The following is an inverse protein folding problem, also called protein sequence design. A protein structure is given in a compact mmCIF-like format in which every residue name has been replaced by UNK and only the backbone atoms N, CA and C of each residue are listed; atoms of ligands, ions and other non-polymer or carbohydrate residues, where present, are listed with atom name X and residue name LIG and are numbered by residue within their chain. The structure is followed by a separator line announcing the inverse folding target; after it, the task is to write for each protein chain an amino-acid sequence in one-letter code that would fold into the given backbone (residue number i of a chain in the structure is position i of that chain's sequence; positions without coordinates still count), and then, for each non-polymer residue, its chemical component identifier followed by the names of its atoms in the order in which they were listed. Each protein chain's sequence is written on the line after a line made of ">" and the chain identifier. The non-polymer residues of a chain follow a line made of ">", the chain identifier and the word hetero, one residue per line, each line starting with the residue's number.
data_IF_838310513541
#
_entry.id   IF_838310513541
#
_cell.length_a   1.000
_cell.length_b   1.000
_cell.length_c   1.000
_cell.angle_alpha   90.00
_cell.angle_beta   90.00
_cell.angle_gamma   90.00
#
_symmetry.space_group_name_H-M   'P 1'
#
loop_
_entity.id
_entity.type
_entity.pdbx_description
1 polymer ?
#
# COMPACT_ATOMS: atom_id res chain seq x y z
N UNK A 1 25.57 -22.36 3.08
CA UNK A 1 25.64 -21.21 3.25
C UNK A 1 24.57 -20.74 1.98
N UNK A 2 23.64 -20.47 2.44
CA UNK A 2 22.57 -19.68 1.64
C UNK A 2 23.03 -18.65 0.33
N UNK A 3 22.95 -18.57 -1.06
CA UNK A 3 23.28 -17.87 -1.89
C UNK A 3 22.89 -15.87 -0.95
N UNK A 4 23.64 -15.63 -1.22
CA UNK A 4 23.46 -14.03 -0.74
C UNK A 4 22.76 -13.32 -1.89
N UNK A 5 21.60 -13.59 -1.70
CA UNK A 5 20.92 -12.41 -2.54
C UNK A 5 21.59 -10.77 -2.49
N UNK A 6 21.57 -10.92 -4.03
CA UNK A 6 22.40 -8.99 -3.68
C UNK A 6 21.74 -7.93 -3.15
N UNK A 7 22.28 -7.44 -2.62
CA UNK A 7 21.34 -6.29 -1.95
C UNK A 7 20.77 -5.44 -2.41
N UNK A 8 20.81 -5.49 -3.88
CA UNK A 8 19.65 -4.73 -4.58
C UNK A 8 18.52 -5.08 -4.89
N UNK A 9 18.64 -6.45 -4.72
CA UNK A 9 17.35 -7.97 -4.41
C UNK A 9 16.06 -6.75 -3.66
N UNK A 10 16.96 -6.95 -2.35
CA UNK A 10 16.11 -6.18 -1.11
C UNK A 10 16.04 -5.13 -1.06
N UNK A 11 16.43 -4.55 -1.51
CA UNK A 11 16.39 -2.76 -1.36
C UNK A 11 14.92 -2.70 -2.88
N UNK A 12 15.27 -3.66 -3.87
CA UNK A 12 14.15 -3.55 -4.93
C UNK A 12 12.75 -4.29 -4.01
N UNK A 13 12.73 -4.92 -3.29
CA UNK A 13 11.64 -5.73 -2.38
C UNK A 13 11.26 -4.52 -1.25
N UNK A 14 11.86 -3.94 -0.55
CA UNK A 14 11.55 -3.02 0.40
C UNK A 14 10.58 -1.50 -0.59
N UNK A 15 10.89 -1.73 -1.29
CA UNK A 15 10.51 -0.60 -2.63
C UNK A 15 8.94 -0.70 -2.48
N UNK A 16 9.62 -2.07 -3.56
CA UNK A 16 7.99 -2.88 -3.50
C UNK A 16 6.90 -3.08 -2.56
N UNK A 17 7.42 -2.95 -1.20
CA UNK A 17 6.64 -3.21 0.22
C UNK A 17 5.99 -2.23 0.18
N UNK A 18 6.71 -1.24 0.12
CA UNK A 18 6.04 0.18 0.55
C UNK A 18 5.47 0.86 -0.27
N UNK A 19 5.44 0.95 -1.56
CA UNK A 19 4.54 1.46 -2.52
C UNK A 19 3.04 0.45 -2.67
N UNK A 20 3.33 -1.16 -2.16
CA UNK A 20 2.21 -1.67 -2.24
C UNK A 20 1.41 -1.38 -0.57
N UNK A 21 2.60 -0.95 0.08
CA UNK A 21 1.50 -0.93 1.43
C UNK A 21 0.15 0.13 1.23
N UNK A 22 0.28 1.29 0.89
CA UNK A 22 -0.83 1.99 0.56
C UNK A 22 -2.20 1.67 0.22
N UNK A 23 -2.17 0.26 -0.78
CA UNK A 23 -3.00 -0.38 -1.16
C UNK A 23 -3.46 -1.43 -0.13
N UNK A 24 -2.38 -2.28 0.56
CA UNK A 24 -2.78 -3.45 1.55
C UNK A 24 -3.83 -2.66 2.64
N UNK A 25 -3.37 -1.33 3.53
CA UNK A 25 -3.74 -1.11 4.21
C UNK A 25 -5.78 -0.78 4.08
N UNK A 26 -6.24 -0.96 2.85
CA UNK A 26 -7.64 -0.80 2.32
C UNK A 26 -7.67 -2.39 1.61
N UNK A 27 -7.16 -3.07 1.48
CA UNK A 27 -7.13 -4.19 0.69
C UNK A 27 -7.50 -5.71 1.95
N UNK A 28 -7.22 -5.14 3.52
CA UNK A 28 -6.29 -6.16 3.75
C UNK A 28 -7.39 -5.70 5.23
N UNK A 29 -7.17 -6.87 6.47
CA UNK A 29 -8.08 -6.98 7.80
C UNK A 29 -6.81 -7.59 8.67
N UNK A 30 -6.58 -7.34 9.64
CA UNK A 30 -5.74 -7.60 10.78
C UNK A 30 -4.27 -8.15 10.63
N UNK A 31 -3.60 -7.23 10.71
CA UNK A 31 -2.36 -7.31 10.03
C UNK A 31 -1.46 -8.29 11.17
N UNK A 32 0.13 -8.67 11.27
CA UNK A 32 0.74 -8.85 12.16
C UNK A 32 1.74 -7.75 12.50
N UNK A 33 2.02 -7.67 14.11
CA UNK A 33 2.67 -6.69 14.44
C UNK A 33 3.81 -5.88 14.20
N UNK A 34 4.96 -7.25 13.24
CA UNK A 34 6.30 -6.74 12.58
C UNK A 34 5.74 -6.15 11.42
N UNK A 35 4.70 -6.28 10.82
CA UNK A 35 4.24 -6.09 9.26
C UNK A 35 3.37 -4.76 9.34
N UNK A 36 2.99 -4.33 10.10
CA UNK A 36 2.76 -2.63 10.23
C UNK A 36 3.01 -2.27 11.98
N UNK A 37 4.15 -1.64 11.94
CA UNK A 37 4.64 -1.09 13.31
C UNK A 37 4.60 0.84 12.98
N UNK A 38 4.95 1.64 13.66
CA UNK A 38 4.53 3.02 13.93
C UNK A 38 6.07 3.77 12.68
N UNK A 39 7.18 2.67 12.74
CA UNK A 39 7.76 3.04 11.99
C UNK A 39 7.99 2.69 10.52
N UNK A 40 6.67 1.81 10.17
CA UNK A 40 6.87 1.73 8.79
C UNK A 40 5.64 2.53 8.32
N UNK A 41 5.03 3.41 8.89
CA UNK A 41 3.58 4.40 9.00
C UNK A 41 4.52 5.24 8.87
N UNK A 42 5.44 5.73 9.70
CA UNK A 42 6.22 7.01 9.06
C UNK A 42 7.32 6.92 8.55
N UNK A 43 7.56 5.89 8.13
CA UNK A 43 8.67 5.53 6.93
C UNK A 43 7.95 6.07 5.47
N UNK A 44 6.43 5.28 5.26
CA UNK A 44 5.39 4.94 4.60
C UNK A 44 5.19 6.46 4.16
N UNK A 45 4.97 7.50 4.94
CA UNK A 45 4.34 8.75 5.37
C UNK A 45 5.06 9.84 4.89
N UNK A 46 6.82 9.16 4.94
CA UNK A 46 7.45 10.56 4.22
C UNK A 46 7.83 10.01 2.95
N UNK A 47 8.16 8.93 2.76
CA UNK A 47 8.30 8.88 1.09
C UNK A 47 7.10 9.16 0.61
N UNK A 48 6.02 8.74 0.29
CA UNK A 48 4.76 8.96 -0.52
C UNK A 48 4.89 10.81 0.06
N UNK A 49 5.07 11.43 0.82
CA UNK A 49 5.28 12.76 0.45
C UNK A 49 6.47 13.62 -0.40
N UNK A 50 7.24 13.06 -0.17
CA UNK A 50 8.84 12.96 -1.22
C UNK A 50 8.34 13.07 -2.07
N UNK A 51 7.61 11.34 -2.95
CA UNK A 51 7.34 11.36 -3.90
C UNK A 51 6.08 12.54 -4.33
N UNK A 52 5.06 12.73 -4.05
CA UNK A 52 4.25 13.96 -3.72
C UNK A 52 4.94 15.27 -4.40
N UNK A 53 6.00 15.49 -3.49
CA UNK A 53 6.74 16.50 -3.40
C UNK A 53 7.60 16.71 -5.07
N UNK A 54 8.28 15.71 -5.48
CA UNK A 54 9.13 15.39 -6.39
C UNK A 54 8.16 15.43 -7.85
N UNK A 55 7.06 14.95 -7.99
CA UNK A 55 6.23 15.29 -8.63
C UNK A 55 5.82 17.01 -9.04
N UNK A 56 5.15 17.07 -7.63
CA UNK A 56 4.66 18.90 -7.94
C UNK A 56 5.92 19.63 -8.50
N UNK A 57 7.23 19.22 -8.17
CA UNK A 57 8.47 19.74 -8.49
C UNK A 57 8.68 20.14 -10.14
N UNK A 58 8.41 18.68 -10.25
CA UNK A 58 8.12 18.61 -11.75
C UNK A 58 7.09 19.52 -12.88
N UNK A 59 6.14 18.99 -12.33
CA UNK A 59 4.83 19.52 -12.76
C UNK A 59 4.98 21.28 -12.94
N UNK A 60 5.92 21.86 -11.84
CA UNK A 60 6.27 23.20 -12.26
C UNK A 60 7.29 23.37 -13.23
N UNK A 61 7.98 22.34 -14.04
CA UNK A 61 8.62 22.68 -15.00
C UNK A 61 7.70 23.40 -16.25
N UNK A 62 8.41 24.37 -17.22
CA UNK A 62 7.25 24.26 -18.22
C UNK A 62 6.98 23.32 -19.26
N UNK A 63 7.80 22.69 -19.60
CA UNK A 63 7.38 21.93 -20.60
C UNK A 63 6.57 20.41 -20.35
N UNK A 64 6.40 20.39 -18.87
CA UNK A 64 5.48 19.30 -18.11
C UNK A 64 4.43 19.44 -17.92
N UNK A 65 3.97 20.84 -17.27
CA UNK A 65 3.26 21.15 -16.20
C UNK A 65 2.55 22.46 -16.22
N UNK A 66 1.00 22.81 -16.66
CA UNK A 66 0.37 24.43 -16.75
C UNK A 66 0.04 24.71 -15.66
N UNK A 67 0.76 24.62 -14.95
CA UNK A 67 0.11 25.67 -13.39
C UNK A 67 -0.87 24.38 -12.12
N UNK A 68 -1.44 23.64 -12.90
CA UNK A 68 -1.98 23.28 -12.07
C UNK A 68 -1.48 21.44 -11.50
N UNK A 69 -1.66 21.90 -10.20
CA UNK A 69 -0.20 20.56 -9.58
C UNK A 69 -1.01 19.46 -9.24
N UNK A 70 -0.46 18.35 -9.32
CA UNK A 70 -1.05 16.50 -9.32
C UNK A 70 -1.67 16.74 -7.27
N UNK A 71 -2.49 16.79 -7.39
CA UNK A 71 -2.64 16.35 -5.74
C UNK A 71 -3.80 14.86 -5.68
N UNK A 72 -2.83 14.36 -4.72
CA UNK A 72 -3.81 12.72 -4.07
C UNK A 72 -5.34 13.43 -3.21
N UNK A 73 -6.46 12.71 -3.70
CA UNK A 73 -7.43 13.07 -3.07
C UNK A 73 -7.48 12.89 -1.46
N UNK A 74 -7.88 14.28 -0.97
CA UNK A 74 -7.89 14.46 0.19
C UNK A 74 -8.40 13.43 1.34
N UNK A 75 -9.39 12.65 0.84
CA UNK A 75 -10.19 11.61 1.00
C UNK A 75 -9.08 10.68 1.34
N UNK A 76 -8.91 10.14 0.39
CA UNK A 76 -7.75 9.09 0.21
C UNK A 76 -6.63 9.28 1.36
N UNK A 77 -6.33 10.22 1.75
CA UNK A 77 -4.92 10.62 2.40
C UNK A 77 -5.40 10.06 3.63
N UNK A 78 -6.98 10.77 4.33
CA UNK A 78 -7.31 10.89 5.44
C UNK A 78 -7.75 9.27 5.83
N UNK A 79 -8.54 8.69 5.06
CA UNK A 79 -8.39 7.19 4.89
C UNK A 79 -7.55 6.42 5.14
N UNK A 80 -6.32 6.65 4.62
CA UNK A 80 -5.04 5.96 4.60
C UNK A 80 -4.44 5.87 5.44
N UNK A 81 -4.25 7.35 6.19
CA UNK A 81 -3.82 7.39 7.94
C UNK A 81 -4.71 6.84 9.05
N UNK A 82 -6.55 6.91 9.04
CA UNK A 82 -7.34 6.57 9.54
C UNK A 82 -7.14 5.23 9.89
N UNK A 83 -7.10 4.35 9.06
CA UNK A 83 -7.37 2.91 8.52
C UNK A 83 -5.71 2.29 8.86
N UNK A 84 -4.69 3.03 8.71
CA UNK A 84 -3.69 2.61 9.44
C UNK A 84 -3.80 3.01 10.72
N UNK A 85 -3.96 4.01 11.58
CA UNK A 85 -4.23 4.21 13.12
C UNK A 85 -5.07 3.06 13.14
N UNK A 86 -6.09 2.73 12.91
CA UNK A 86 -7.11 1.53 13.29
C UNK A 86 -6.22 0.58 13.06
N UNK A 87 -5.92 -0.45 12.31
CA UNK A 87 -4.91 -0.99 12.55
C UNK A 87 -3.85 -1.49 13.62
N UNK A 88 -2.83 -0.33 13.80
CA UNK A 88 -1.95 -0.06 15.15
C UNK A 88 -3.27 -0.46 16.41
N UNK A 89 -4.18 0.42 16.68
CA UNK A 89 -4.85 0.42 17.56
C UNK A 89 -5.53 -1.20 17.90
N UNK A 90 -5.54 -1.84 16.73
CA UNK A 90 -6.58 -3.28 16.78
C UNK A 90 -5.04 -4.48 17.11
N UNK A 91 -3.51 -3.89 16.65
CA UNK A 91 -2.60 -4.48 17.53
C UNK A 91 -2.56 -4.23 18.79
N UNK A 92 -2.69 -3.04 19.04
CA UNK A 92 -1.85 -2.50 20.42
C UNK A 92 -3.45 -3.48 21.54
N UNK A 93 -4.66 -3.45 21.04
CA UNK A 93 -5.53 -4.09 22.11
C UNK A 93 -5.39 -5.61 22.08
N UNK A 94 -5.00 -6.69 20.26
CA UNK A 94 -4.83 -8.08 20.93
C UNK A 94 -3.63 -7.97 22.01
N UNK A 95 -2.68 -7.10 21.47
CA UNK A 95 -1.53 -7.63 22.63
C UNK A 95 -1.50 -7.49 24.27
N UNK A 96 -2.76 -6.15 24.19
CA UNK A 96 -3.17 -6.32 25.68
C UNK A 96 -3.83 -7.39 26.73
N UNK A 97 -4.53 -8.43 25.12
CA UNK A 97 -5.37 -9.20 25.89
C UNK A 97 -4.77 -10.39 25.87
N UNK A 98 -3.45 -10.49 25.44
CA UNK A 98 -2.40 -11.69 25.42
C UNK A 98 -2.84 -12.77 24.37
N UNK A 99 -3.34 -11.86 22.43
CA UNK A 99 -3.70 -12.77 22.23
C UNK A 99 -2.54 -12.72 21.13
N UNK A 100 -1.82 -14.24 20.95
CA UNK A 100 -1.21 -14.45 20.46
C UNK A 100 -1.22 -14.84 18.55
N UNK A 101 -1.00 -13.62 17.82
CA UNK A 101 -1.36 -13.27 16.41
C UNK A 101 0.21 -13.84 15.42
N UNK A 102 -0.02 -14.19 14.28
CA UNK A 102 0.58 -14.36 13.49
C UNK A 102 1.46 -13.00 13.00
N UNK A 103 2.86 -12.76 13.70
CA UNK A 103 3.67 -11.75 13.81
C UNK A 103 4.48 -11.13 12.82
N UNK A 104 4.61 -12.25 11.52
CA UNK A 104 4.62 -11.55 10.46
C UNK A 104 3.69 -11.86 9.48
N UNK A 105 2.25 -12.17 9.70
CA UNK A 105 1.29 -11.91 8.34
C UNK A 105 0.57 -10.83 7.94
N UNK A 106 0.81 -10.92 6.58
CA UNK A 106 1.11 -9.41 5.60
C UNK A 106 -0.83 -9.17 5.95
N UNK A 107 -1.16 -9.39 6.88
CA UNK A 107 -3.04 -9.19 6.64
C UNK A 107 -3.67 -10.56 6.14
N UNK A 108 -5.00 -10.75 6.61
CA UNK A 108 -6.08 -11.33 5.90
C UNK A 108 -6.73 -10.44 5.06
N UNK A 109 -7.30 -11.03 4.09
CA UNK A 109 -7.77 -9.97 2.88
C UNK A 109 -9.60 -9.58 3.60
N UNK A 110 -10.45 -8.34 3.01
CA UNK A 110 -11.55 -8.08 3.60
C UNK A 110 -12.24 -9.08 2.27
N UNK A 111 -12.13 -9.62 1.43
CA UNK A 111 -12.52 -10.37 0.08
C UNK A 111 -12.65 -11.96 0.45
N UNK A 112 -12.34 -12.43 1.69
CA UNK A 112 -12.00 -13.32 2.35
C UNK A 112 -13.27 -14.21 2.30
N UNK A 113 -14.57 -13.48 2.16
CA UNK A 113 -16.07 -13.98 2.18
C UNK A 113 -15.96 -14.74 0.84
N UNK A 114 -15.17 -14.02 -0.31
CA UNK A 114 -15.60 -14.64 -1.57
C UNK A 114 -15.02 -16.28 -1.41
N UNK A 115 -16.19 -17.17 -1.75
CA UNK A 115 -15.07 -18.63 -2.24
C UNK A 115 -14.01 -19.23 -2.87
N UNK A 116 -13.29 -18.28 -3.07
CA UNK A 116 -11.86 -18.35 -3.98
C UNK A 116 -10.95 -19.13 -2.98
N UNK A 117 -9.99 -19.38 -3.64
CA UNK A 117 -8.86 -19.92 -3.05
C UNK A 117 -8.13 -18.23 -2.81
N UNK A 118 -7.63 -18.44 -1.19
CA UNK A 118 -6.55 -17.39 -0.61
C UNK A 118 -5.37 -16.97 -1.59
N UNK A 119 -4.70 -18.41 -2.26
CA UNK A 119 -3.72 -18.04 -3.27
C UNK A 119 -4.01 -17.30 -4.64
N UNK A 120 -4.98 -17.59 -5.06
CA UNK A 120 -5.66 -16.56 -6.19
C UNK A 120 -6.22 -15.31 -5.46
N UNK A 121 -6.95 -15.23 -4.46
CA UNK A 121 -7.06 -14.01 -4.16
C UNK A 121 -6.12 -13.37 -3.56
N UNK A 122 -5.30 -13.45 -3.05
CA UNK A 122 -3.94 -12.35 -2.82
C UNK A 122 -3.24 -11.72 -3.82
N UNK A 123 -3.11 -13.25 -4.87
CA UNK A 123 -1.79 -13.10 -6.07
C UNK A 123 -2.75 -12.37 -7.45
N UNK A 124 -4.22 -12.25 -7.54
CA UNK A 124 -4.76 -12.06 -8.35
C UNK A 124 -6.27 -10.84 -8.36
N UNK A 125 -7.03 -11.64 -7.22
CA UNK A 125 -8.53 -10.76 -7.06
C UNK A 125 -8.14 -8.99 -6.22
N UNK A 126 -7.51 -9.37 -5.24
CA UNK A 126 -7.14 -7.84 -4.54
C UNK A 126 -6.40 -6.80 -5.88
N UNK A 127 -5.44 -7.18 -6.36
CA UNK A 127 -4.74 -6.58 -7.66
C UNK A 127 -5.50 -6.09 -8.42
N UNK A 128 -6.01 -7.29 -8.93
CA UNK A 128 -7.37 -6.78 -10.31
C UNK A 128 -8.58 -5.62 -9.57
N UNK A 129 -8.69 -5.90 -8.11
CA UNK A 129 -9.72 -5.38 -8.00
C UNK A 129 -9.37 -4.17 -8.12
N UNK A 130 -8.10 -3.14 -6.92
CA UNK A 130 -7.61 -2.19 -7.27
C UNK A 130 -7.65 -1.47 -8.48
N UNK A 131 -6.84 -2.29 -9.29
CA UNK A 131 -6.65 -1.56 -10.82
C UNK A 131 -8.24 -1.16 -11.56
N UNK A 132 -9.60 -2.15 -11.16
CA UNK A 132 -10.50 -1.50 -11.64
C UNK A 132 -11.11 0.08 -10.91
N UNK A 133 -10.69 -0.22 -9.46
CA UNK A 133 -11.11 0.68 -8.60
C UNK A 133 -10.39 1.62 -9.36
N UNK A 134 -8.97 1.80 -10.00
CA UNK A 134 -8.17 3.07 -10.56
C UNK A 134 -8.72 3.31 -11.48
N UNK A 135 -9.26 2.61 -12.34
CA UNK A 135 -10.09 3.00 -14.21
C UNK A 135 -11.37 4.05 -13.52
N UNK A 136 -12.17 3.53 -12.67
CA UNK A 136 -13.36 3.72 -12.35
C UNK A 136 -13.28 5.51 -11.42
N UNK A 137 -11.82 5.87 -10.72
CA UNK A 137 -11.38 6.85 -10.34
C UNK A 137 -11.25 8.20 -11.42
N UNK A 138 -10.55 7.14 -11.73
CA UNK A 138 -9.88 8.18 -13.15
C UNK A 138 -10.63 9.71 -13.56
N UNK A 139 -11.79 9.34 -13.82
CA UNK A 139 -12.27 11.19 -13.92
C UNK A 139 -12.29 12.24 -13.04
N UNK A 140 -12.38 11.68 -11.86
CA UNK A 140 -12.60 12.07 -10.66
C UNK A 140 -11.24 12.47 -10.07
N UNK A 141 -10.46 11.66 -9.74
CA UNK A 141 -9.18 11.63 -8.78
C UNK A 141 -7.94 11.09 -9.57
N UNK A 142 -7.44 11.60 -11.32
CA UNK A 142 -6.73 10.97 -12.02
C UNK A 142 -5.00 10.57 -11.32
N UNK A 143 -4.63 11.54 -10.95
CA UNK A 143 -3.48 11.47 -9.66
C UNK A 143 -3.67 10.24 -8.90
N UNK A 144 -4.57 9.90 -8.44
CA UNK A 144 -5.01 9.12 -6.87
C UNK A 144 -5.17 7.91 -7.65
N UNK A 145 -5.86 7.74 -8.95
CA UNK A 145 -6.14 6.71 -9.60
C UNK A 145 -4.58 6.14 -10.18
N UNK A 146 -3.88 7.08 -10.37
CA UNK A 146 -2.55 6.35 -11.40
C UNK A 146 -1.49 6.01 -10.22
N UNK A 147 -1.88 6.47 -8.84
CA UNK A 147 -0.85 6.31 -7.97
C UNK A 147 -1.80 4.52 -7.70
N UNK A 148 -2.59 4.54 -7.51
CA UNK A 148 -3.51 3.55 -7.13
C UNK A 148 -3.38 2.08 -8.40
N UNK A 149 -3.64 2.51 -9.49
CA UNK A 149 -2.65 1.48 -10.57
C UNK A 149 -1.34 0.94 -9.65
N UNK A 150 -0.52 2.19 -9.70
CA UNK A 150 1.17 1.81 -9.95
C UNK A 150 1.10 0.85 -8.50
N UNK A 151 0.56 1.51 -7.07
CA UNK A 151 0.74 0.30 -5.93
C UNK A 151 0.23 -0.91 -6.06
N UNK A 152 -1.13 -1.05 -7.19
CA UNK A 152 -1.68 -2.31 -7.50
C UNK A 152 -0.76 -2.86 -8.22
N UNK A 153 0.14 -3.07 -9.18
CA UNK A 153 1.10 -3.76 -9.91
C UNK A 153 2.13 -4.03 -9.40
N UNK A 154 2.44 -2.90 -8.29
CA UNK A 154 3.69 -3.46 -7.60
C UNK A 154 3.10 -4.61 -6.27
N UNK A 155 1.51 -4.81 -5.91
CA UNK A 155 1.14 -5.41 -4.78
C UNK A 155 1.21 -6.92 -5.96
N UNK A 156 0.56 -6.82 -7.01
CA UNK A 156 0.69 -7.83 -7.69
C UNK A 156 2.43 -8.95 -7.88
N UNK A 157 3.20 -7.75 -8.34
CA UNK A 157 4.65 -7.91 -8.43
C UNK A 157 5.17 -8.89 -6.76
N UNK A 158 4.98 -8.18 -5.70
CA UNK A 158 5.02 -8.19 -4.59
C UNK A 158 4.67 -10.15 -4.16
N UNK A 159 3.24 -10.67 -4.75
CA UNK A 159 2.60 -11.50 -4.17
C UNK A 159 2.92 -12.61 -5.05
N UNK A 160 3.76 -11.71 -5.90
CA UNK A 160 3.50 -13.39 -7.04
C UNK A 160 5.37 -13.95 -6.98
N UNK A 161 6.51 -13.15 -6.36
CA UNK A 161 7.71 -13.19 -6.24
C UNK A 161 7.74 -13.94 -4.75
#
# INVERSE_FOLDING_TARGET
>A
MGPKTPDLFKFLFEILNVLSFSVEVYTRHSFGERYINWLRFIFAMLLLNTIMGFFRMLYMLPLIGGGIYPQMSSLFWYSFIGLTLYHLYQIWQRNRRGIAWHSRSFGVSRLEFLPLNDAMLYRFVEPLACIVVSFVLRPFAPFTANWLLISSFCLLIKNNL
#
